data_IF_906554271861
#
_entry.id   IF_906554271861
#
_cell.length_a   1.000
_cell.length_b   1.000
_cell.length_c   1.000
_cell.angle_alpha   90.00
_cell.angle_beta   90.00
_cell.angle_gamma   90.00
#
_symmetry.space_group_name_H-M   'P 1'
#
loop_
_entity.id
_entity.type
_entity.pdbx_description
1 polymer ?
#
# COMPACT_ATOMS: atom_id res chain seq x y z
N UNK A 1 22.84 -16.67 -17.26
CA UNK A 1 23.03 -15.44 -16.97
C UNK A 1 22.29 -14.71 -18.12
N UNK A 2 21.25 -14.13 -17.24
CA UNK A 2 19.58 -13.47 -17.95
C UNK A 2 18.70 -14.07 -17.27
N UNK A 3 18.32 -13.42 -16.13
CA UNK A 3 17.27 -13.47 -15.84
C UNK A 3 16.89 -12.38 -14.44
N UNK A 4 17.54 -11.73 -14.48
CA UNK A 4 17.04 -10.87 -13.45
C UNK A 4 16.62 -9.46 -13.92
N UNK A 5 17.14 -9.32 -15.26
CA UNK A 5 16.44 -8.56 -16.00
C UNK A 5 15.02 -8.00 -16.59
N UNK A 6 14.53 -9.41 -16.84
CA UNK A 6 12.53 -9.13 -17.49
C UNK A 6 12.12 -8.96 -16.10
N UNK A 7 12.03 -9.13 -14.94
CA UNK A 7 11.25 -8.83 -13.84
C UNK A 7 11.35 -7.52 -13.47
N UNK A 8 12.74 -7.18 -13.63
CA UNK A 8 12.62 -5.24 -13.20
C UNK A 8 11.97 -4.16 -14.09
N UNK A 9 12.36 -5.04 -15.22
CA UNK A 9 11.48 -4.35 -16.38
C UNK A 9 9.89 -4.39 -16.31
N UNK A 10 9.49 -5.79 -16.11
CA UNK A 10 8.33 -5.47 -15.99
C UNK A 10 6.93 -4.82 -14.35
N UNK A 11 7.98 -4.97 -13.52
CA UNK A 11 7.69 -3.83 -12.33
C UNK A 11 7.91 -1.89 -12.63
N UNK A 12 8.34 -1.95 -13.68
CA UNK A 12 8.52 -0.45 -13.45
C UNK A 12 7.19 -0.14 -14.66
N UNK A 13 7.42 -1.00 -15.61
CA UNK A 13 6.10 -0.68 -16.82
C UNK A 13 4.39 -0.14 -15.83
N UNK A 14 4.44 -1.29 -14.87
CA UNK A 14 3.01 -0.73 -14.13
C UNK A 14 2.76 0.21 -13.24
N UNK A 15 4.04 0.65 -12.86
CA UNK A 15 4.44 1.71 -12.16
C UNK A 15 3.81 3.32 -12.90
N UNK A 16 4.62 3.26 -14.13
CA UNK A 16 4.01 4.14 -15.31
C UNK A 16 2.77 4.25 -15.10
N UNK A 17 1.36 3.12 -15.17
CA UNK A 17 0.26 3.42 -14.67
C UNK A 17 -0.01 4.06 -13.10
N UNK A 18 0.58 4.33 -12.77
CA UNK A 18 0.25 4.99 -11.50
C UNK A 18 -0.37 6.39 -11.70
N UNK A 19 -0.85 7.04 -10.93
CA UNK A 19 -1.55 8.43 -10.91
C UNK A 19 -0.90 8.64 -9.15
N UNK A 20 -0.48 10.13 -9.11
CA UNK A 20 0.09 10.28 -8.17
C UNK A 20 -0.73 11.78 -7.71
N UNK A 21 -1.38 12.03 -6.42
CA UNK A 21 -1.49 13.35 -6.05
C UNK A 21 -0.08 14.33 -6.21
N UNK A 22 -0.54 16.01 -6.18
CA UNK A 22 0.05 16.63 -6.19
C UNK A 22 1.24 17.00 -5.63
N UNK A 23 2.59 16.58 -5.05
CA UNK A 23 3.51 16.56 -4.17
C UNK A 23 3.75 15.49 -3.24
N UNK A 24 2.85 13.88 -3.67
CA UNK A 24 3.79 12.78 -3.40
C UNK A 24 4.90 12.61 -3.92
N UNK A 25 5.33 12.21 -5.01
CA UNK A 25 6.41 12.09 -5.68
C UNK A 25 7.65 12.23 -4.66
N UNK A 26 7.05 13.55 -4.16
CA UNK A 26 8.42 14.61 -3.51
C UNK A 26 8.68 14.12 -2.57
N UNK A 27 7.15 13.50 -1.66
CA UNK A 27 7.36 13.31 -0.61
C UNK A 27 8.27 12.08 -0.63
N UNK A 28 7.55 11.03 -1.48
CA UNK A 28 8.03 9.67 -1.47
C UNK A 28 9.20 8.95 -0.25
N UNK A 29 10.38 9.90 -0.63
CA UNK A 29 11.45 9.68 0.39
C UNK A 29 11.27 9.40 2.00
N UNK A 30 10.24 10.48 2.28
CA UNK A 30 10.08 9.89 3.23
C UNK A 30 9.42 8.54 4.32
N UNK A 31 8.87 7.58 3.31
CA UNK A 31 8.22 6.51 3.45
C UNK A 31 9.01 5.31 2.62
N UNK A 32 10.01 5.43 2.42
CA UNK A 32 10.98 4.70 1.99
C UNK A 32 12.59 3.95 2.74
N UNK A 33 11.82 4.17 4.35
CA UNK A 33 12.21 3.39 5.29
C UNK A 33 11.13 2.81 6.34
N UNK A 34 11.58 2.86 7.65
CA UNK A 34 10.89 2.27 8.48
C UNK A 34 9.91 2.72 8.58
N UNK A 35 8.55 2.38 7.94
CA UNK A 35 7.06 3.05 8.36
C UNK A 35 6.32 1.72 8.77
N UNK A 36 4.83 2.53 9.70
CA UNK A 36 3.99 1.86 10.16
C UNK A 36 2.89 1.58 8.69
N UNK A 37 2.57 0.07 8.47
CA UNK A 37 1.70 -0.61 7.50
C UNK A 37 -0.10 -0.20 7.81
N UNK A 38 -0.32 0.58 7.41
CA UNK A 38 -1.76 -0.34 7.67
C UNK A 38 -3.13 -0.88 6.42
N UNK A 39 -3.49 -1.79 7.07
CA UNK A 39 -3.98 -2.33 5.91
C UNK A 39 -5.18 -2.46 5.65
N UNK A 40 -6.25 -1.78 4.80
CA UNK A 40 -8.02 -1.86 4.80
C UNK A 40 -8.09 -3.15 4.26
N UNK A 41 -8.95 -4.02 5.16
CA UNK A 41 -9.35 -5.13 4.88
C UNK A 41 -10.35 -4.94 4.00
N UNK A 42 -10.94 -5.15 2.99
CA UNK A 42 -12.02 -5.03 2.28
C UNK A 42 -12.74 -6.45 2.58
N UNK A 43 -14.10 -6.60 2.66
CA UNK A 43 -15.02 -7.71 3.04
C UNK A 43 -14.83 -8.90 2.03
N UNK A 44 -14.61 -8.58 1.00
CA UNK A 44 -14.58 -9.73 0.05
C UNK A 44 -13.26 -10.20 -0.04
N UNK A 45 -11.82 -10.19 0.86
CA UNK A 45 -11.24 -10.55 0.92
C UNK A 45 -11.14 -12.42 1.65
N UNK A 46 -12.12 -12.54 2.10
CA UNK A 46 -12.75 -13.99 3.24
C UNK A 46 -13.53 -14.55 1.95
N UNK A 47 -14.33 -14.15 1.94
CA UNK A 47 -15.61 -15.21 1.07
C UNK A 47 -14.55 -15.65 -0.07
N UNK A 48 -13.22 -15.01 -0.98
CA UNK A 48 -12.41 -15.88 -1.71
C UNK A 48 -11.93 -17.29 -1.63
N UNK A 49 -11.47 -17.21 -0.49
CA UNK A 49 -10.41 -18.32 -0.31
C UNK A 49 -8.74 -17.89 -0.37
N UNK A 50 -8.83 -16.78 -0.90
CA UNK A 50 -7.64 -16.26 -1.31
C UNK A 50 -7.42 -14.54 -1.00
N UNK A 51 -5.96 -14.03 -0.47
CA UNK A 51 -6.22 -13.18 -0.02
C UNK A 51 -5.70 -11.82 -0.96
N UNK A 52 -6.83 -11.08 -1.72
CA UNK A 52 -6.11 -10.54 -2.89
C UNK A 52 -5.72 -8.84 -1.66
N UNK A 53 -4.28 -9.01 -1.49
CA UNK A 53 -3.74 -7.69 -1.12
C UNK A 53 -2.15 -8.98 -1.41
N UNK A 54 -1.73 -9.47 -2.52
CA UNK A 54 -0.50 -10.44 -2.29
C UNK A 54 0.75 -9.36 -2.86
N UNK A 55 0.72 -7.98 -2.79
CA UNK A 55 2.11 -6.88 -2.48
C UNK A 55 2.63 -6.84 -1.46
N UNK A 56 2.22 -6.40 -0.50
CA UNK A 56 2.75 -6.24 0.91
C UNK A 56 2.87 -7.67 1.64
N UNK A 57 2.20 -8.82 1.05
CA UNK A 57 2.33 -10.18 1.23
C UNK A 57 3.39 -11.26 0.76
N UNK A 58 3.50 -10.67 -0.52
CA UNK A 58 4.70 -11.02 -0.97
C UNK A 58 6.10 -10.50 -0.85
N UNK A 59 6.34 -9.60 -0.94
CA UNK A 59 7.43 -9.31 0.48
C UNK A 59 7.93 -9.85 1.13
N UNK A 60 6.70 -10.34 2.33
CA UNK A 60 6.79 -11.32 3.34
C UNK A 60 6.79 -12.71 2.98
N UNK A 61 6.05 -13.34 1.74
CA UNK A 61 6.06 -14.06 1.51
C UNK A 61 7.13 -15.00 0.47
N UNK A 62 8.19 -13.97 0.28
CA UNK A 62 9.00 -14.45 -1.23
C UNK A 62 10.42 -13.89 0.19
N UNK A 63 10.81 -15.29 1.22
CA UNK A 63 11.98 -14.46 1.83
C UNK A 63 13.10 -14.63 1.17
N UNK A 64 14.10 -13.67 1.33
CA UNK A 64 15.61 -13.34 0.87
C UNK A 64 14.97 -12.49 -0.35
N UNK A 65 14.06 -11.83 -1.10
CA UNK A 65 14.35 -10.77 -1.67
C UNK A 65 14.24 -9.42 -0.87
N UNK A 66 14.91 -8.20 -1.95
CA UNK A 66 15.02 -7.07 -1.27
C UNK A 66 14.15 -6.43 -0.88
N UNK A 67 13.06 -6.68 -1.48
CA UNK A 67 11.49 -5.88 -0.69
C UNK A 67 11.20 -6.42 0.16
N UNK A 68 11.73 -8.23 0.84
CA UNK A 68 11.59 -8.98 2.29
C UNK A 68 12.86 -8.06 2.88
N UNK A 69 13.31 -7.80 3.07
CA UNK A 69 14.54 -7.35 3.75
C UNK A 69 14.06 -5.98 4.35
N UNK A 70 13.55 -5.02 3.19
CA UNK A 70 13.08 -3.74 3.31
C UNK A 70 12.04 -3.72 4.54
N UNK A 71 11.04 -4.29 4.16
CA UNK A 71 9.72 -4.37 4.45
C UNK A 71 9.08 -5.29 5.76
N UNK A 72 10.01 -6.51 5.73
CA UNK A 72 9.50 -7.70 6.97
C UNK A 72 9.59 -6.96 8.61
N UNK A 73 10.38 -5.91 8.64
CA UNK A 73 10.47 -5.44 9.61
C UNK A 73 9.52 -4.14 10.25
N UNK A 74 8.90 -3.61 9.46
CA UNK A 74 7.62 -2.81 9.45
C UNK A 74 6.31 -3.38 9.89
N UNK A 75 6.16 -2.76 11.12
CA UNK A 75 4.71 -2.79 12.04
C UNK A 75 3.48 -3.11 10.76
N UNK A 76 2.53 -3.91 10.72
CA UNK A 76 1.34 -4.20 10.02
C UNK A 76 0.36 -4.00 10.94
N UNK A 77 -0.82 -2.87 10.69
CA UNK A 77 -2.52 -2.89 11.32
C UNK A 77 -2.97 -3.54 10.37
N UNK A 78 -3.36 -4.84 10.83
CA UNK A 78 -4.79 -4.95 9.64
C UNK A 78 -6.19 -4.41 10.24
N UNK A 79 -6.95 -3.28 9.26
CA UNK A 79 -8.16 -3.04 10.36
C UNK A 79 -9.61 -3.43 9.06
N UNK A 80 -10.69 -3.93 9.52
CA UNK A 80 -11.49 -4.29 9.33
C UNK A 80 -13.12 -3.58 9.31
N UNK A 81 -13.61 -3.88 8.80
CA UNK A 81 -15.45 -2.88 8.88
C UNK A 81 -15.95 -3.00 10.00
N UNK A 82 -15.75 -4.67 10.63
CA UNK A 82 -15.39 -4.98 12.49
C UNK A 82 -14.78 -4.17 13.23
N UNK A 83 -14.08 -3.10 13.15
CA UNK A 83 -12.81 -2.73 13.79
C UNK A 83 -13.36 -1.48 14.25
N UNK A 84 -12.64 -1.04 15.36
CA UNK A 84 -13.19 0.19 15.57
C UNK A 84 -12.55 1.60 14.89
N UNK A 85 -13.10 2.62 13.80
CA UNK A 85 -12.46 2.82 12.62
C UNK A 85 -12.00 4.62 13.25
N UNK A 86 -11.99 4.54 14.80
CA UNK A 86 -11.13 5.63 15.25
C UNK A 86 -9.95 5.30 15.53
N UNK A 87 -9.46 4.46 14.92
CA UNK A 87 -7.37 4.13 14.58
C UNK A 87 -6.76 5.39 14.84
N UNK A 88 -6.32 5.02 16.14
CA UNK A 88 -5.21 5.64 17.12
C UNK A 88 -4.12 5.24 16.90
N UNK A 89 -3.17 5.74 16.30
CA UNK A 89 -1.54 4.86 15.93
C UNK A 89 -0.97 5.76 16.66
N UNK A 90 -0.15 4.89 17.80
CA UNK A 90 0.96 5.32 18.48
C UNK A 90 2.24 5.30 17.77
N UNK A 91 2.62 6.09 16.72
CA UNK A 91 3.73 6.12 16.01
C UNK A 91 4.34 7.19 15.97
N UNK A 92 5.62 7.23 16.24
CA UNK A 92 6.05 8.20 15.38
C UNK A 92 7.01 8.24 13.55
N UNK A 93 6.74 6.79 13.22
CA UNK A 93 6.92 6.95 11.97
C UNK A 93 5.90 7.04 10.62
N UNK A 94 6.29 7.42 9.44
CA UNK A 94 5.19 8.04 8.70
C UNK A 94 4.27 6.42 8.39
N UNK A 95 3.14 6.65 7.89
CA UNK A 95 2.24 5.81 8.26
C UNK A 95 1.65 5.36 6.41
N UNK A 96 1.98 4.35 6.03
CA UNK A 96 0.97 3.74 4.50
C UNK A 96 0.29 3.40 5.04
N UNK A 97 -0.90 4.01 4.29
CA UNK A 97 -2.30 3.02 4.17
C UNK A 97 -2.65 2.50 3.00
N UNK A 98 -2.68 1.20 2.94
CA UNK A 98 -3.12 0.57 2.11
C UNK A 98 -4.70 -0.21 2.03
N UNK A 99 -5.35 0.31 0.61
CA UNK A 99 -6.66 -0.28 0.96
C UNK A 99 -7.05 -0.61 -0.96
N UNK A 100 -8.15 -0.75 -1.18
CA UNK A 100 -8.55 -0.78 -2.33
C UNK A 100 -10.01 -0.56 -2.24
N UNK A 101 -10.23 0.87 -3.46
CA UNK A 101 -11.74 1.07 -3.47
C UNK A 101 -11.92 1.90 -2.24
N UNK A 102 -10.48 2.88 -1.88
CA UNK A 102 -11.11 3.52 -0.28
C UNK A 102 -12.44 4.25 -0.56
N UNK A 103 -12.47 5.36 -1.55
CA UNK A 103 -14.02 5.94 -1.30
C UNK A 103 -14.62 5.24 -1.31
N UNK A 104 -15.15 4.26 -1.81
CA UNK A 104 -16.12 3.48 -1.89
C UNK A 104 -17.33 3.16 -0.33
N UNK A 105 -16.29 2.62 0.75
CA UNK A 105 -16.72 2.40 1.70
C UNK A 105 -16.53 3.39 2.58
N UNK A 106 -17.71 3.38 3.53
CA UNK A 106 -17.56 4.60 4.56
C UNK A 106 -16.78 4.51 5.79
N UNK A 107 -16.72 3.28 5.97
CA UNK A 107 -15.62 2.57 7.24
C UNK A 107 -14.29 2.88 6.86
N UNK A 108 -13.80 3.05 5.36
CA UNK A 108 -13.00 2.96 4.75
C UNK A 108 -12.33 4.48 4.87
N UNK A 109 -13.10 5.25 4.68
CA UNK A 109 -13.05 6.66 4.66
C UNK A 109 -12.63 6.78 6.20
N UNK A 110 -13.09 6.38 6.98
CA UNK A 110 -13.22 7.11 8.44
C UNK A 110 -12.33 6.46 8.90
N UNK A 111 -11.71 5.51 8.93
CA UNK A 111 -10.22 4.92 8.92
C UNK A 111 -8.81 5.90 8.54
N UNK A 112 -9.05 5.75 7.17
CA UNK A 112 -8.16 7.18 6.63
C UNK A 112 -8.16 8.48 6.96
N UNK A 113 -9.16 8.99 6.97
CA UNK A 113 -9.53 10.46 7.59
C UNK A 113 -8.87 10.27 9.54
N UNK A 114 -9.43 9.03 10.22
CA UNK A 114 -8.80 9.19 11.55
C UNK A 114 -7.32 9.14 11.64
N UNK A 115 -6.35 8.45 10.55
CA UNK A 115 -4.95 8.41 10.57
C UNK A 115 -4.77 9.17 10.05
N UNK A 116 -5.14 10.18 8.91
CA UNK A 116 -4.62 11.71 8.34
C UNK A 116 -5.17 12.54 9.51
N UNK A 117 -5.99 12.85 10.12
CA UNK A 117 -5.78 13.43 11.37
C UNK A 117 -4.86 13.30 12.70
N UNK A 118 -4.50 11.91 12.92
CA UNK A 118 -3.72 11.60 13.83
C UNK A 118 -2.21 11.72 13.33
N UNK A 119 -1.65 11.20 12.28
CA UNK A 119 -0.40 10.73 12.16
C UNK A 119 -0.17 12.25 11.62
N UNK A 120 1.84 12.67 11.49
CA UNK A 120 2.14 13.61 10.62
C UNK A 120 2.12 13.56 9.45
N UNK A 121 2.86 12.14 8.93
CA UNK A 121 3.43 11.95 7.64
C UNK A 121 2.03 10.78 7.34
N UNK A 122 1.21 10.63 6.36
CA UNK A 122 0.70 9.55 5.76
C UNK A 122 0.62 9.53 4.30
N UNK A 123 0.93 8.35 3.82
CA UNK A 123 0.75 7.90 2.71
C UNK A 123 -0.74 7.18 2.53
N UNK A 124 -1.36 7.32 1.61
CA UNK A 124 -2.57 6.27 1.24
C UNK A 124 -2.47 5.82 -0.24
N UNK A 125 -2.63 4.62 -0.30
CA UNK A 125 -2.52 3.56 -1.44
C UNK A 125 -4.01 3.19 -2.07
N UNK A 126 -4.42 3.37 -3.04
CA UNK A 126 -6.18 2.77 -3.67
C UNK A 126 -5.33 1.88 -4.71
N UNK A 127 -5.44 0.78 -4.47
CA UNK A 127 -5.34 -0.48 -5.47
C UNK A 127 -6.73 -0.90 -6.64
N UNK A 128 -7.88 0.04 -6.20
CA UNK A 128 -9.01 -0.43 -6.98
C UNK A 128 -8.82 -0.15 -8.24
N UNK A 129 -9.94 -1.17 -9.01
CA UNK A 129 -9.59 -0.60 -10.62
C UNK A 129 -9.99 0.38 -10.99
N UNK A 130 -10.81 1.29 -9.52
CA UNK A 130 -11.31 2.75 -10.14
C UNK A 130 -11.30 3.43 -8.83
N UNK A 131 -10.16 3.62 -8.46
CA UNK A 131 -9.76 4.56 -7.22
C UNK A 131 -10.14 6.16 -7.61
N UNK A 132 -10.88 6.66 -6.20
CA UNK A 132 -11.48 8.19 -6.00
C UNK A 132 -9.72 8.75 -5.93
N UNK A 133 -9.07 9.64 -7.21
CA UNK A 133 -7.83 10.40 -6.56
C UNK A 133 -8.59 11.87 -5.79
N UNK A 134 -9.78 11.63 -4.96
CA UNK A 134 -9.62 12.63 -3.96
C UNK A 134 -9.00 11.97 -2.67
N UNK A 135 -9.21 10.22 -2.70
CA UNK A 135 -8.75 9.63 -1.45
C UNK A 135 -7.64 8.75 -1.78
N UNK A 136 -6.76 9.13 -2.40
CA UNK A 136 -5.65 8.54 -2.89
C UNK A 136 -4.61 9.12 -3.22
N UNK A 137 -3.31 9.26 -2.76
CA UNK A 137 -2.31 9.99 -2.88
C UNK A 137 -1.25 9.56 -3.58
N UNK A 138 -1.65 7.85 -3.98
CA UNK A 138 -1.28 7.08 -4.87
C UNK A 138 -2.37 6.33 -4.92
N UNK A 139 -2.82 5.77 -6.51
CA UNK A 139 -3.71 5.32 -7.51
C UNK A 139 -3.01 4.27 -8.45
N UNK A 140 -3.40 2.78 -8.02
CA UNK A 140 -2.49 2.24 -9.30
C UNK A 140 -3.29 1.46 -10.45
N UNK A 141 -4.41 1.29 -9.99
CA UNK A 141 -5.72 1.03 -10.77
C UNK A 141 -5.64 -0.35 -11.26
N UNK A 142 -4.79 -0.88 -9.92
CA UNK A 142 -4.53 -2.50 -10.39
C UNK A 142 -4.32 -3.48 -8.76
N UNK A 143 -4.60 -4.52 -8.41
CA UNK A 143 -4.04 -5.24 -7.10
C UNK A 143 -4.10 -6.21 -7.28
N UNK A 144 -2.97 -6.80 -8.69
CA UNK A 144 -2.71 -7.73 -8.93
C UNK A 144 -0.81 -7.82 -8.42
N UNK A 145 -0.34 -8.85 -8.59
CA UNK A 145 0.74 -9.16 -8.32
C UNK A 145 2.11 -7.80 -8.91
N UNK A 146 1.96 -7.54 -10.32
CA UNK A 146 2.38 -7.05 -11.17
C UNK A 146 2.64 -5.32 -10.68
N UNK A 147 1.48 -5.13 -10.15
CA UNK A 147 0.96 -3.50 -9.20
C UNK A 147 1.74 -3.75 -7.99
N UNK A 148 1.51 -4.69 -6.81
CA UNK A 148 2.10 -4.95 -5.91
C UNK A 148 3.76 -4.94 -5.70
N UNK A 149 4.08 -5.34 -6.66
CA UNK A 149 5.74 -5.22 -7.00
C UNK A 149 6.08 -3.98 -7.67
N UNK A 150 5.75 -3.55 -8.54
CA UNK A 150 5.52 -1.72 -8.95
C UNK A 150 5.60 -1.35 -7.82
N UNK A 151 4.55 -0.81 -6.68
CA UNK A 151 4.01 -0.58 -5.91
C UNK A 151 5.69 -0.98 -4.65
N UNK A 152 6.21 -1.71 -4.35
CA UNK A 152 7.21 -1.93 -3.59
C UNK A 152 8.37 -1.15 -3.82
N UNK A 153 8.93 -1.75 -5.62
CA UNK A 153 10.01 -0.80 -6.02
C UNK A 153 9.70 0.57 -6.04
N UNK A 154 8.80 1.17 -6.32
CA UNK A 154 8.86 2.19 -6.12
C UNK A 154 8.79 2.84 -4.43
N UNK A 155 8.24 2.58 -3.68
CA UNK A 155 8.49 2.67 -1.78
C UNK A 155 9.71 2.23 -1.44
N UNK A 156 10.62 1.12 -2.18
CA UNK A 156 11.84 0.70 -2.13
C UNK A 156 13.27 1.68 -2.32
N UNK A 157 12.19 2.59 -3.59
CA UNK A 157 13.51 3.69 -4.52
C UNK A 157 14.14 2.33 -5.33
N UNK A 158 14.08 1.42 -5.76
CA UNK A 158 14.79 0.54 -6.57
C UNK A 158 13.86 0.35 -7.78
#
# INVERSE_FOLDING_TARGET
MTLLADAVDLDLDASRGFRFAPGVREALTAFRGRCTVVRLATLDNDVLGVPRWYTLQEAWAEPGSDASASWSGNPVVAVGPSDDPELVLATATPVVVVGADNAASRWTRQVVDAVRATCRSVLVVDMGERPDPSYADIATYGHDRRHGAALLGLLTGC
#
